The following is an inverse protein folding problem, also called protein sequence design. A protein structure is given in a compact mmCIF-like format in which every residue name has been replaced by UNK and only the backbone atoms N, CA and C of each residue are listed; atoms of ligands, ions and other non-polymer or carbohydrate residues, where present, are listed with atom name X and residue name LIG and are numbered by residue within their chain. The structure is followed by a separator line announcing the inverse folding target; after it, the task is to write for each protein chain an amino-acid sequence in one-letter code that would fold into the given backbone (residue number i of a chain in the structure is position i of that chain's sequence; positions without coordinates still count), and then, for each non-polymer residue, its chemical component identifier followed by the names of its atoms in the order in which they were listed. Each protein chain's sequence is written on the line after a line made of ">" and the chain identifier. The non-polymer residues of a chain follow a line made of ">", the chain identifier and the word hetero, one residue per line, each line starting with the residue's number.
data_IF_823960298775
#
_entry.id   IF_823960298775
#
_cell.length_a   1.000
_cell.length_b   1.000
_cell.length_c   1.000
_cell.angle_alpha   90.00
_cell.angle_beta   90.00
_cell.angle_gamma   90.00
#
_symmetry.space_group_name_H-M   'P 1'
#
loop_
_entity.id
_entity.type
_entity.pdbx_description
1 polymer ?
2 non-polymer ?
3 non-polymer ?
4 water ?
#
# COMPACT_ATOMS: atom_id res chain seq x y z
N UNK A 5 -17.99 21.99 -4.35
CA UNK A 5 -16.96 21.80 -3.32
C UNK A 5 -17.05 20.39 -2.67
N UNK A 6 -16.37 19.36 -3.21
CA UNK A 6 -16.47 18.01 -2.59
C UNK A 6 -15.87 17.92 -1.19
N UNK A 7 -16.33 16.96 -0.36
CA UNK A 7 -15.74 16.75 0.96
C UNK A 7 -14.51 15.83 0.83
N UNK A 8 -13.71 15.68 1.92
CA UNK A 8 -12.54 14.82 1.89
C UNK A 8 -12.98 13.36 1.69
N UNK A 9 -14.05 12.93 2.38
CA UNK A 9 -14.51 11.54 2.25
C UNK A 9 -15.12 11.26 0.87
N UNK A 10 -15.78 12.24 0.28
CA UNK A 10 -16.32 12.11 -1.07
C UNK A 10 -15.14 11.95 -2.07
N UNK A 11 -14.06 12.72 -1.89
CA UNK A 11 -12.91 12.64 -2.76
C UNK A 11 -12.15 11.32 -2.60
N UNK A 12 -12.09 10.81 -1.35
CA UNK A 12 -11.45 9.50 -1.14
C UNK A 12 -12.27 8.40 -1.86
N UNK A 13 -13.61 8.48 -1.77
CA UNK A 13 -14.46 7.50 -2.45
C UNK A 13 -14.41 7.65 -3.97
N UNK A 14 -14.30 8.88 -4.47
CA UNK A 14 -14.14 9.14 -5.90
C UNK A 14 -12.79 8.52 -6.36
N UNK A 15 -11.75 8.68 -5.54
CA UNK A 15 -10.43 8.10 -5.82
C UNK A 15 -10.50 6.58 -5.89
N UNK A 16 -11.20 5.96 -4.94
CA UNK A 16 -11.36 4.52 -4.92
C UNK A 16 -12.06 4.02 -6.18
N UNK A 17 -13.08 4.77 -6.62
CA UNK A 17 -13.86 4.41 -7.78
C UNK A 17 -13.00 4.51 -9.03
N UNK A 18 -12.21 5.57 -9.13
CA UNK A 18 -11.32 5.76 -10.27
C UNK A 18 -10.23 4.68 -10.28
N UNK A 19 -9.74 4.26 -9.10
CA UNK A 19 -8.74 3.20 -9.04
C UNK A 19 -9.31 1.89 -9.59
N UNK A 20 -10.55 1.53 -9.19
CA UNK A 20 -11.22 0.34 -9.72
C UNK A 20 -11.38 0.43 -11.27
N UNK A 21 -11.54 1.65 -11.78
CA UNK A 21 -11.66 1.89 -13.20
C UNK A 21 -10.33 2.00 -13.94
N UNK A 22 -9.20 1.71 -13.25
CA UNK A 22 -7.83 1.75 -13.74
C UNK A 22 -7.41 3.15 -14.20
N UNK A 23 -7.86 4.20 -13.52
CA UNK A 23 -7.49 5.56 -13.87
C UNK A 23 -6.61 6.05 -12.74
N UNK A 24 -5.37 5.54 -12.70
CA UNK A 24 -4.46 5.75 -11.58
C UNK A 24 -4.01 7.21 -11.35
N UNK A 25 -3.63 8.03 -12.35
CA UNK A 25 -3.27 9.43 -12.05
C UNK A 25 -4.48 10.22 -11.54
N UNK A 26 -5.65 9.97 -12.09
CA UNK A 26 -6.88 10.66 -11.71
C UNK A 26 -7.24 10.27 -10.26
N UNK A 27 -7.11 8.97 -9.93
CA UNK A 27 -7.36 8.51 -8.56
C UNK A 27 -6.38 9.15 -7.59
N UNK A 28 -5.07 9.20 -7.93
CA UNK A 28 -4.06 9.79 -7.04
C UNK A 28 -4.34 11.27 -6.83
N UNK A 29 -4.80 11.97 -7.87
CA UNK A 29 -5.16 13.39 -7.76
C UNK A 29 -6.34 13.57 -6.80
N UNK A 30 -7.34 12.65 -6.85
CA UNK A 30 -8.47 12.70 -5.91
C UNK A 30 -8.00 12.53 -4.48
N UNK A 31 -7.10 11.56 -4.23
CA UNK A 31 -6.59 11.38 -2.87
C UNK A 31 -5.81 12.64 -2.42
N UNK A 32 -5.11 13.29 -3.34
CA UNK A 32 -4.41 14.54 -3.02
C UNK A 32 -5.39 15.63 -2.59
N UNK A 33 -6.53 15.70 -3.28
CA UNK A 33 -7.56 16.68 -2.92
C UNK A 33 -8.17 16.35 -1.56
N UNK A 34 -8.35 15.05 -1.26
CA UNK A 34 -8.85 14.64 0.06
C UNK A 34 -7.83 15.05 1.17
N UNK A 35 -6.54 14.84 0.91
CA UNK A 35 -5.46 15.22 1.84
C UNK A 35 -5.45 16.74 2.06
N UNK A 36 -5.74 17.53 1.00
CA UNK A 36 -5.83 18.99 1.17
C UNK A 36 -6.86 19.39 2.25
N UNK A 37 -7.99 18.66 2.27
CA UNK A 37 -9.05 18.92 3.24
C UNK A 37 -8.74 18.37 4.60
N UNK A 38 -8.16 17.18 4.64
CA UNK A 38 -7.84 16.55 5.90
C UNK A 38 -6.59 15.70 5.72
N UNK A 39 -5.43 16.26 6.09
CA UNK A 39 -4.17 15.53 5.91
C UNK A 39 -3.82 14.58 7.04
N UNK A 40 -4.75 14.31 7.97
CA UNK A 40 -4.47 13.44 9.10
C UNK A 40 -5.23 12.12 9.04
N UNK A 41 -5.59 11.69 7.83
CA UNK A 41 -6.31 10.43 7.63
C UNK A 41 -5.37 9.47 6.91
N UNK A 42 -4.93 8.41 7.60
CA UNK A 42 -3.96 7.47 7.01
C UNK A 42 -4.35 6.83 5.68
N UNK A 43 -5.63 6.44 5.52
CA UNK A 43 -6.07 5.72 4.32
C UNK A 43 -5.95 6.54 3.04
N UNK A 44 -5.93 7.89 3.13
CA UNK A 44 -5.79 8.70 1.90
C UNK A 44 -4.37 8.45 1.35
N UNK A 45 -3.37 8.37 2.26
CA UNK A 45 -1.99 8.12 1.83
C UNK A 45 -1.79 6.67 1.42
N UNK A 46 -2.40 5.70 2.13
CA UNK A 46 -2.23 4.28 1.77
C UNK A 46 -2.81 4.05 0.36
N UNK A 47 -4.01 4.60 0.10
CA UNK A 47 -4.65 4.41 -1.19
C UNK A 47 -3.91 5.12 -2.31
N UNK A 48 -3.36 6.32 -2.04
CA UNK A 48 -2.54 7.00 -3.06
C UNK A 48 -1.24 6.25 -3.29
N UNK A 49 -0.66 5.61 -2.23
CA UNK A 49 0.57 4.83 -2.43
C UNK A 49 0.34 3.72 -3.45
N UNK A 50 -0.83 3.04 -3.40
CA UNK A 50 -1.08 1.98 -4.39
C UNK A 50 -1.21 2.57 -5.82
N UNK A 51 -1.74 3.80 -5.97
CA UNK A 51 -1.75 4.47 -7.29
C UNK A 51 -0.33 4.70 -7.75
N UNK A 52 0.54 5.24 -6.88
CA UNK A 52 1.93 5.49 -7.27
C UNK A 52 2.63 4.17 -7.65
N UNK A 53 2.33 3.07 -6.95
CA UNK A 53 2.92 1.77 -7.30
C UNK A 53 2.48 1.35 -8.70
N UNK A 54 1.19 1.52 -9.01
CA UNK A 54 0.67 1.20 -10.34
C UNK A 54 1.30 2.08 -11.42
N UNK A 55 1.68 3.30 -11.06
CA UNK A 55 2.33 4.24 -11.96
C UNK A 55 3.87 4.11 -11.99
N UNK A 56 4.41 3.07 -11.36
CA UNK A 56 5.84 2.82 -11.29
C UNK A 56 6.61 3.91 -10.56
N UNK A 57 5.95 4.63 -9.65
CA UNK A 57 6.61 5.68 -8.88
C UNK A 57 6.89 5.12 -7.50
N UNK A 58 7.88 4.21 -7.42
CA UNK A 58 8.16 3.53 -6.14
C UNK A 58 8.60 4.45 -5.01
N UNK A 59 9.40 5.48 -5.29
CA UNK A 59 9.83 6.39 -4.23
C UNK A 59 8.63 7.16 -3.66
N UNK A 60 7.71 7.62 -4.53
CA UNK A 60 6.51 8.31 -4.03
C UNK A 60 5.61 7.34 -3.25
N UNK A 61 5.51 6.08 -3.71
CA UNK A 61 4.68 5.09 -3.00
C UNK A 61 5.24 4.84 -1.61
N UNK A 62 6.58 4.73 -1.51
CA UNK A 62 7.27 4.49 -0.24
C UNK A 62 6.97 5.68 0.70
N UNK A 63 7.10 6.90 0.18
CA UNK A 63 6.86 8.11 0.99
C UNK A 63 5.43 8.14 1.53
N UNK A 64 4.44 7.76 0.71
CA UNK A 64 3.04 7.77 1.16
C UNK A 64 2.78 6.68 2.19
N UNK A 65 3.45 5.52 2.06
CA UNK A 65 3.33 4.48 3.10
C UNK A 65 3.87 4.99 4.42
N UNK A 66 4.97 5.76 4.37
CA UNK A 66 5.55 6.34 5.58
C UNK A 66 4.61 7.36 6.22
N UNK A 67 3.95 8.19 5.41
CA UNK A 67 2.99 9.18 5.94
C UNK A 67 1.82 8.46 6.57
N UNK A 68 1.32 7.40 5.92
CA UNK A 68 0.22 6.61 6.49
C UNK A 68 0.64 5.99 7.83
N UNK A 69 1.85 5.42 7.92
CA UNK A 69 2.29 4.73 9.13
C UNK A 69 2.56 5.69 10.30
N UNK A 70 2.86 6.95 10.01
CA UNK A 70 3.00 7.96 11.05
C UNK A 70 1.61 8.34 11.65
N UNK A 71 0.51 8.03 10.95
CA UNK A 71 -0.86 8.33 11.36
C UNK A 71 -1.56 7.11 11.96
N UNK A 72 -1.33 5.93 11.39
CA UNK A 72 -1.93 4.67 11.82
C UNK A 72 -0.96 3.51 11.77
N UNK A 73 -0.28 3.27 12.89
CA UNK A 73 0.69 2.19 12.99
C UNK A 73 0.09 0.80 12.99
N UNK A 74 -1.23 0.70 13.19
CA UNK A 74 -1.90 -0.59 13.15
C UNK A 74 -2.45 -0.89 11.73
N UNK A 75 -2.16 -0.04 10.73
CA UNK A 75 -2.71 -0.24 9.39
C UNK A 75 -2.22 -1.52 8.70
N UNK A 76 -3.13 -2.49 8.47
CA UNK A 76 -2.78 -3.70 7.72
C UNK A 76 -2.44 -3.29 6.27
N UNK A 77 -3.30 -2.45 5.67
CA UNK A 77 -3.10 -2.02 4.29
C UNK A 77 -1.80 -1.28 4.09
N UNK A 78 -1.38 -0.40 5.03
CA UNK A 78 -0.11 0.31 4.84
C UNK A 78 1.08 -0.63 4.84
N UNK A 79 1.08 -1.63 5.73
CA UNK A 79 2.16 -2.62 5.75
C UNK A 79 2.13 -3.50 4.49
N UNK A 80 0.94 -3.90 4.06
CA UNK A 80 0.80 -4.76 2.87
C UNK A 80 1.31 -4.03 1.62
N UNK A 81 0.86 -2.77 1.40
CA UNK A 81 1.29 -2.03 0.22
C UNK A 81 2.76 -1.67 0.29
N UNK A 82 3.28 -1.38 1.50
CA UNK A 82 4.71 -1.11 1.65
C UNK A 82 5.53 -2.34 1.27
N UNK A 83 5.10 -3.51 1.71
CA UNK A 83 5.79 -4.76 1.35
C UNK A 83 5.78 -4.99 -0.15
N UNK A 84 4.61 -4.78 -0.79
CA UNK A 84 4.49 -4.95 -2.24
C UNK A 84 5.39 -3.95 -2.98
N UNK A 85 5.47 -2.72 -2.47
CA UNK A 85 6.35 -1.72 -3.09
C UNK A 85 7.81 -2.15 -2.95
N UNK A 86 8.22 -2.56 -1.73
CA UNK A 86 9.60 -3.00 -1.52
C UNK A 86 9.95 -4.20 -2.35
N UNK A 87 9.00 -5.11 -2.58
CA UNK A 87 9.26 -6.30 -3.41
C UNK A 87 9.61 -5.85 -4.84
N UNK A 88 8.85 -4.89 -5.37
CA UNK A 88 9.14 -4.38 -6.72
C UNK A 88 10.50 -3.68 -6.80
N UNK A 89 10.93 -3.07 -5.68
CA UNK A 89 12.22 -2.39 -5.57
C UNK A 89 13.39 -3.32 -5.25
N UNK A 90 13.12 -4.63 -5.13
CA UNK A 90 14.09 -5.68 -4.84
C UNK A 90 14.66 -5.56 -3.43
N UNK A 91 13.91 -4.94 -2.50
CA UNK A 91 14.32 -4.85 -1.09
C UNK A 91 13.58 -6.01 -0.45
N UNK A 92 14.05 -7.22 -0.70
CA UNK A 92 13.39 -8.44 -0.31
C UNK A 92 13.19 -8.67 1.16
N UNK A 93 14.22 -8.46 2.00
CA UNK A 93 14.07 -8.70 3.44
C UNK A 93 13.02 -7.80 4.05
N UNK A 94 13.01 -6.53 3.64
CA UNK A 94 12.05 -5.55 4.13
C UNK A 94 10.65 -5.90 3.65
N UNK A 95 10.53 -6.32 2.37
CA UNK A 95 9.21 -6.68 1.82
C UNK A 95 8.60 -7.83 2.62
N UNK A 96 9.38 -8.88 2.90
CA UNK A 96 8.90 -10.03 3.63
C UNK A 96 8.48 -9.67 5.03
N UNK A 97 9.26 -8.85 5.71
CA UNK A 97 8.92 -8.44 7.08
C UNK A 97 7.63 -7.62 7.13
N UNK A 98 7.43 -6.71 6.15
CA UNK A 98 6.19 -5.92 6.11
C UNK A 98 4.99 -6.80 5.76
N UNK A 99 5.17 -7.77 4.83
CA UNK A 99 4.04 -8.66 4.49
C UNK A 99 3.70 -9.56 5.71
N UNK A 100 4.73 -10.06 6.41
CA UNK A 100 4.53 -10.85 7.64
C UNK A 100 3.80 -9.98 8.69
N UNK A 101 4.19 -8.69 8.79
CA UNK A 101 3.54 -7.80 9.75
C UNK A 101 2.06 -7.56 9.39
N UNK A 102 1.75 -7.41 8.09
CA UNK A 102 0.36 -7.24 7.65
C UNK A 102 -0.44 -8.50 8.02
N UNK A 103 0.17 -9.68 7.87
CA UNK A 103 -0.49 -10.93 8.24
C UNK A 103 -0.86 -10.93 9.75
N UNK A 104 0.11 -10.60 10.61
CA UNK A 104 -0.12 -10.59 12.05
C UNK A 104 -1.18 -9.55 12.44
N UNK A 105 -1.13 -8.37 11.83
CA UNK A 105 -2.10 -7.32 12.16
C UNK A 105 -3.49 -7.73 11.69
N UNK A 106 -3.61 -8.36 10.49
CA UNK A 106 -4.90 -8.82 9.99
C UNK A 106 -5.50 -9.86 10.93
N UNK A 107 -4.67 -10.77 11.47
CA UNK A 107 -5.11 -11.80 12.41
C UNK A 107 -5.56 -11.19 13.76
N UNK A 108 -4.80 -10.22 14.27
CA UNK A 108 -5.15 -9.53 15.51
C UNK A 108 -6.48 -8.75 15.36
N UNK A 109 -6.71 -8.19 14.17
CA UNK A 109 -7.90 -7.38 13.87
C UNK A 109 -9.09 -8.19 13.30
N UNK A 110 -8.92 -9.52 13.18
CA UNK A 110 -9.93 -10.45 12.66
C UNK A 110 -10.38 -10.08 11.24
N UNK A 111 -9.44 -9.61 10.43
CA UNK A 111 -9.72 -9.25 9.05
C UNK A 111 -9.37 -10.44 8.17
N UNK A 112 -10.21 -10.68 7.17
CA UNK A 112 -10.03 -11.81 6.27
C UNK A 112 -9.75 -11.33 4.86
N UNK A 113 -8.55 -11.59 4.36
CA UNK A 113 -8.19 -11.25 2.98
C UNK A 113 -7.96 -12.52 2.14
N UNK A 114 -8.64 -13.62 2.48
CA UNK A 114 -8.47 -14.89 1.79
C UNK A 114 -7.04 -15.37 1.97
N UNK A 115 -6.42 -15.81 0.88
CA UNK A 115 -5.02 -16.22 0.92
C UNK A 115 -4.09 -15.11 0.39
N UNK A 116 -4.57 -13.84 0.25
CA UNK A 116 -3.74 -12.79 -0.34
C UNK A 116 -2.41 -12.59 0.34
N UNK A 117 -2.40 -12.50 1.69
CA UNK A 117 -1.13 -12.24 2.39
C UNK A 117 -0.17 -13.43 2.34
N UNK A 118 -0.58 -14.67 2.69
CA UNK A 118 0.37 -15.79 2.54
C UNK A 118 0.83 -16.00 1.10
N UNK A 119 -0.05 -15.74 0.11
CA UNK A 119 0.33 -15.85 -1.31
C UNK A 119 1.40 -14.79 -1.65
N UNK A 120 1.22 -13.53 -1.20
CA UNK A 120 2.20 -12.47 -1.44
C UNK A 120 3.53 -12.81 -0.75
N UNK A 121 3.46 -13.40 0.46
CA UNK A 121 4.67 -13.80 1.18
C UNK A 121 5.43 -14.87 0.42
N UNK A 122 4.74 -15.90 -0.10
CA UNK A 122 5.42 -16.95 -0.86
C UNK A 122 6.05 -16.37 -2.13
N UNK A 123 5.38 -15.41 -2.78
CA UNK A 123 5.93 -14.77 -3.97
C UNK A 123 7.21 -14.01 -3.62
N UNK A 124 7.17 -13.26 -2.52
CA UNK A 124 8.32 -12.47 -2.10
C UNK A 124 9.48 -13.37 -1.69
N UNK A 125 9.18 -14.43 -0.92
CA UNK A 125 10.24 -15.34 -0.47
C UNK A 125 10.90 -16.08 -1.63
N UNK A 126 10.10 -16.50 -2.64
CA UNK A 126 10.66 -17.22 -3.76
C UNK A 126 11.52 -16.28 -4.60
N UNK A 127 11.09 -15.04 -4.78
CA UNK A 127 11.85 -14.05 -5.55
C UNK A 127 13.19 -13.79 -4.82
N UNK A 128 13.18 -13.70 -3.48
CA UNK A 128 14.40 -13.49 -2.70
C UNK A 128 15.36 -14.65 -2.87
N UNK A 129 14.88 -15.89 -2.69
CA UNK A 129 15.71 -17.09 -2.82
C UNK A 129 16.36 -17.16 -4.20
N UNK A 130 15.58 -17.02 -5.26
CA UNK A 130 16.08 -17.09 -6.62
C UNK A 130 17.15 -16.02 -6.88
N UNK A 131 16.94 -14.82 -6.34
CA UNK A 131 17.90 -13.73 -6.54
C UNK A 131 19.23 -13.99 -5.83
N UNK A 132 19.19 -14.66 -4.68
CA UNK A 132 20.39 -15.00 -3.93
C UNK A 132 21.12 -16.16 -4.60
N UNK A 133 20.37 -17.19 -5.05
CA UNK A 133 20.96 -18.35 -5.70
C UNK A 133 21.60 -17.99 -7.05
N UNK A 134 20.96 -17.09 -7.81
CA UNK A 134 21.51 -16.65 -9.09
C UNK A 134 22.44 -15.42 -8.94
N UNK A 135 22.64 -14.92 -7.69
CA UNK A 135 23.45 -13.77 -7.33
C UNK A 135 23.00 -12.54 -8.09
X LIG B 1 -8.50 -2.66 -1.35
X LIG B 1 -7.45 -4.17 -0.32
X LIG B 1 -6.66 -5.38 -0.13
X LIG B 1 -5.38 -5.02 2.12
X LIG B 1 -4.54 -5.60 3.04
X LIG B 1 -4.12 -6.90 2.85
X LIG B 1 -4.48 -7.57 1.71
X LIG B 1 -9.51 -0.60 -2.19
X LIG B 1 -10.98 -0.51 -2.63
X LIG B 1 -11.93 -1.34 -1.77
X LIG B 1 -14.39 -1.25 -1.98
X LIG B 1 -14.77 -2.29 -0.94
X LIG B 1 -14.03 -3.56 -1.33
X LIG B 1 -7.27 0.47 -2.21
X LIG B 1 -6.37 1.38 -2.73
X LIG B 1 -6.76 2.23 -3.73
X LIG B 1 -8.05 2.14 -4.19
X LIG B 1 -5.85 -3.78 2.39
X LIG B 1 -4.21 -4.94 4.15
X LIG B 1 -3.28 -7.46 3.73
X LIG B 1 -4.05 -8.84 1.52
X LIG B 1 -5.33 -7.00 0.78
X LIG B 1 -5.86 -7.46 -0.41
X LIG B 1 -6.64 -6.49 -0.95
X LIG B 1 -5.81 -5.70 0.99
X LIG B 1 -8.03 -3.47 0.58
X LIG B 1 -8.71 -2.45 -0.08
X LIG B 1 -7.71 -3.74 -1.59
X LIG B 1 -8.94 -1.94 -2.39
X LIG B 1 -8.82 -2.44 -3.75
X LIG B 1 -8.55 0.43 -2.75
X LIG B 1 -8.95 1.25 -3.73
X LIG B 1 -13.12 -1.75 -2.53
X LIG B 1 -13.31 -3.21 -2.62
X LIG C 1 10.77 -0.81 6.58
X LIG C 1 10.26 -0.45 7.91
X LIG C 1 9.91 -0.29 5.59
X LIG C 1 12.10 -0.23 6.42
X LIG C 1 10.82 -2.24 6.42
#
# INVERSE_FOLDING_TARGET
>A
GSHMSPSAQELKEQGNRLFVGRKYPEAAACYGRAITRNPLVAVYYTNRALCYLKMQQHEQALADCRRALELDGQSVKAHFFLGQCQLEMESYDEAIANLQRAYSLAKEQRLNFGDDIPSALRIAKKKRWNSIEERR
>B hetero
1 A1I5T C1 C2 C3 C7 C8 C9 C10 C11 C12 C13 C14 C15 C16 C19 C20 C21 C22 F3 F2 F1 F C5 N3 C4 C6 N2 N1 O N C C18 N5 N4 C17
>C hetero
1 SO4 S O1 O2 O3 O4
#
